data_IF_198237213985
#
_entry.id   IF_198237213985
#
_cell.length_a   1.000
_cell.length_b   1.000
_cell.length_c   1.000
_cell.angle_alpha   90.00
_cell.angle_beta   90.00
_cell.angle_gamma   90.00
#
_symmetry.space_group_name_H-M   'P 1'
#
loop_
_entity.id
_entity.type
_entity.pdbx_description
1 polymer ?
#
# COMPACT_ATOMS: atom_id res chain seq x y z
N UNK A 1 12.68 -7.44 7.77
CA UNK A 1 10.88 -6.94 6.99
C UNK A 1 11.36 -5.42 6.65
N UNK A 2 12.13 -4.96 5.95
CA UNK A 2 12.04 -3.20 5.41
C UNK A 2 11.31 -3.08 4.67
N UNK A 3 10.57 -2.04 4.61
CA UNK A 3 9.69 -1.55 3.96
C UNK A 3 9.66 0.19 3.72
N UNK A 4 9.18 0.58 2.22
CA UNK A 4 9.19 1.70 2.06
C UNK A 4 7.81 2.20 1.83
N UNK A 5 7.04 3.39 1.95
CA UNK A 5 6.04 3.94 1.41
C UNK A 5 6.03 4.86 1.18
N UNK A 6 5.49 5.29 -0.30
CA UNK A 6 5.98 6.49 -0.89
C UNK A 6 4.05 6.88 -1.07
N UNK A 7 4.04 8.11 -0.60
CA UNK A 7 2.48 8.55 -0.75
C UNK A 7 2.73 9.02 -2.44
N UNK A 8 1.45 8.25 -3.35
CA UNK A 8 1.38 9.58 -4.62
C UNK A 8 0.36 10.25 -4.57
N UNK A 9 -0.95 10.24 -3.66
CA UNK A 9 -1.92 11.52 -3.81
C UNK A 9 -2.51 11.33 -2.49
N UNK A 10 -3.35 12.10 -2.27
CA UNK A 10 -4.42 12.24 -0.74
C UNK A 10 -5.30 10.81 -0.61
N UNK A 11 -5.35 9.70 -1.49
CA UNK A 11 -5.35 8.71 -0.95
C UNK A 11 -4.93 7.15 -1.63
N UNK A 12 -3.50 7.54 -2.31
CA UNK A 12 -2.60 6.19 -2.93
C UNK A 12 -1.88 6.54 -2.06
N UNK A 13 -1.18 5.47 -1.93
CA UNK A 13 0.21 4.82 -1.12
C UNK A 13 0.81 4.00 -2.28
N UNK A 14 2.09 3.82 -2.37
CA UNK A 14 3.39 3.07 -2.90
C UNK A 14 3.79 2.11 -1.95
N UNK A 15 3.45 1.15 -1.85
CA UNK A 15 4.35 0.07 -1.10
C UNK A 15 5.18 -0.96 -1.48
N UNK A 16 6.68 -0.68 -0.98
CA UNK A 16 7.60 -1.59 -1.49
C UNK A 16 8.26 -2.69 -0.86
N UNK A 17 8.39 -3.95 -0.93
CA UNK A 17 9.07 -4.59 -0.16
C UNK A 17 10.39 -4.55 -0.37
N UNK A 18 11.64 -4.25 0.50
CA UNK A 18 12.57 -4.05 0.49
C UNK A 18 13.55 -5.21 0.76
N UNK A 19 12.86 -6.15 1.36
CA UNK A 19 13.91 -7.05 1.73
C UNK A 19 13.59 -8.57 0.89
N UNK A 20 13.40 -9.12 -0.34
CA UNK A 20 13.60 -10.57 -1.01
C UNK A 20 12.96 -10.94 -1.81
N UNK A 21 11.79 -9.93 -1.80
CA UNK A 21 10.65 -9.92 -2.66
C UNK A 21 11.31 -8.19 -4.06
N UNK A 22 10.41 -8.50 -4.62
CA UNK A 22 10.39 -7.68 -6.17
C UNK A 22 8.80 -7.17 -5.66
N UNK A 23 8.18 -7.23 -4.96
CA UNK A 23 6.62 -6.64 -4.59
C UNK A 23 6.60 -5.31 -4.59
N UNK A 24 5.77 -4.85 -5.01
CA UNK A 24 5.16 -3.64 -4.68
C UNK A 24 3.78 -3.71 -4.82
N UNK A 25 2.70 -2.49 -4.32
CA UNK A 25 1.63 -2.57 -4.47
C UNK A 25 1.02 -1.44 -4.85
N UNK A 26 -0.01 -1.01 -4.79
CA UNK A 26 -0.66 0.47 -5.14
C UNK A 26 -2.19 0.75 -4.05
N UNK A 27 -1.70 1.09 -2.37
CA UNK A 27 -2.55 0.87 -1.72
C UNK A 27 -3.71 1.75 -1.48
N UNK A 28 -4.74 1.72 -1.67
CA UNK A 28 -6.05 2.55 -1.62
C UNK A 28 -6.37 2.72 0.03
N UNK A 29 -6.02 4.17 0.79
CA UNK A 29 -6.52 4.57 1.55
C UNK A 29 -7.79 5.69 1.79
N UNK A 30 -8.55 5.27 2.78
CA UNK A 30 -9.43 6.29 3.30
C UNK A 30 -9.10 7.58 3.89
N UNK A 31 -9.87 8.71 4.00
CA UNK A 31 -9.62 9.83 4.55
C UNK A 31 -9.33 9.93 6.06
N UNK A 32 -9.08 8.96 6.87
CA UNK A 32 -8.25 8.68 7.88
C UNK A 32 -7.19 8.11 7.85
N UNK A 33 -6.69 7.65 5.87
CA UNK A 33 -5.20 6.91 6.14
C UNK A 33 -5.39 5.23 6.19
N UNK A 34 -6.90 4.67 6.68
CA UNK A 34 -6.76 3.48 6.85
C UNK A 34 -7.08 2.96 5.53
N UNK A 35 -6.14 1.70 5.13
CA UNK A 35 -5.97 0.73 3.85
C UNK A 35 -7.35 0.50 3.38
N UNK A 36 -7.98 0.51 2.50
CA UNK A 36 -9.15 -0.21 2.39
C UNK A 36 -8.97 -0.84 0.92
N UNK A 37 -8.25 -1.04 0.13
CA UNK A 37 -7.39 -1.84 -0.53
C UNK A 37 -6.19 -2.09 -0.58
N UNK A 38 -5.99 -3.48 -0.47
CA UNK A 38 -4.69 -3.95 -0.99
C UNK A 38 -4.65 -5.26 -2.15
N UNK A 39 -3.92 -4.56 -2.84
CA UNK A 39 -3.79 -5.65 -4.43
C UNK A 39 -3.57 -7.19 -3.98
N UNK A 40 -3.99 -7.84 -4.08
CA UNK A 40 -3.40 -9.44 -3.67
C UNK A 40 -3.93 -9.84 -2.58
N UNK A 41 -3.84 -9.17 -1.55
CA UNK A 41 -4.20 -9.39 0.12
C UNK A 41 -5.76 -9.33 0.80
N UNK A 42 -6.34 -8.44 0.63
CA UNK A 42 -7.65 -7.61 0.49
C UNK A 42 -7.81 -6.73 0.22
N UNK A 43 -9.61 -6.72 -0.51
CA UNK A 43 -10.18 -5.32 -0.01
C UNK A 43 -11.33 -5.53 0.98
N UNK A 44 -11.63 -3.98 1.23
CA UNK A 44 -12.18 -4.08 3.05
C UNK A 44 -13.60 -4.09 1.97
N UNK A 45 -15.10 -4.60 2.42
CA UNK A 45 -16.18 -4.63 1.32
C UNK A 45 -16.97 -3.38 2.40
#
# INVERSE_FOLDING_TARGET
MRQAYTRLDASHYLYENLEGSAFKAVLLVDEQGLVIDYPGLFQRL
#
